data_IF_681083421683
#
_entry.id   IF_681083421683
#
_cell.length_a   1.000
_cell.length_b   1.000
_cell.length_c   1.000
_cell.angle_alpha   90.00
_cell.angle_beta   90.00
_cell.angle_gamma   90.00
#
_symmetry.space_group_name_H-M   'P 1'
#
loop_
_entity.id
_entity.type
_entity.pdbx_description
1 polymer ?
#
# COMPACT_ATOMS: atom_id res chain seq x y z
N UNK A 1 14.70 5.24 5.51
CA UNK A 1 14.04 4.52 4.40
C UNK A 1 13.47 5.91 2.99
N UNK A 2 12.13 6.21 3.75
CA UNK A 2 11.09 6.98 2.70
C UNK A 2 10.88 8.55 3.94
N UNK A 3 11.40 9.39 3.24
CA UNK A 3 10.91 10.71 4.10
C UNK A 3 10.39 12.10 2.82
N UNK A 4 9.59 12.46 3.03
CA UNK A 4 8.54 13.30 2.57
C UNK A 4 8.79 14.54 3.54
N UNK A 5 8.96 15.43 2.78
CA UNK A 5 9.06 17.16 3.17
C UNK A 5 8.42 18.30 2.64
N UNK A 6 7.33 18.31 3.53
CA UNK A 6 6.35 19.66 2.98
C UNK A 6 5.79 19.52 1.69
N UNK A 7 5.14 18.02 1.88
CA UNK A 7 4.29 17.64 0.66
C UNK A 7 3.03 18.40 0.07
N UNK A 8 2.76 18.96 -0.81
CA UNK A 8 1.45 19.83 -1.37
C UNK A 8 1.42 18.93 -2.37
N UNK A 9 -0.69 18.53 -2.46
CA UNK A 9 -0.92 18.22 -4.07
C UNK A 9 -2.02 19.19 -3.87
N UNK A 10 -1.93 20.11 -5.14
CA UNK A 10 -3.39 20.51 -5.58
C UNK A 10 -3.83 19.99 -7.12
N UNK A 11 -5.15 19.86 -6.85
CA UNK A 11 -5.91 19.44 -7.97
C UNK A 11 -6.57 20.47 -8.70
N UNK A 12 -6.62 21.22 -9.68
CA UNK A 12 -7.32 22.54 -9.98
C UNK A 12 -6.62 23.38 -8.44
N UNK A 13 -8.26 24.35 -8.13
CA UNK A 13 -8.17 25.32 -7.27
C UNK A 13 -8.22 24.41 -5.44
N UNK A 14 -8.03 22.70 -5.16
CA UNK A 14 -8.92 21.97 -4.34
C UNK A 14 -7.08 21.76 -3.62
N UNK A 15 -7.15 22.20 -3.06
CA UNK A 15 -5.72 21.71 -2.16
C UNK A 15 -6.06 20.68 -1.10
N UNK A 16 -5.49 19.50 -1.68
CA UNK A 16 -5.76 17.88 -0.86
C UNK A 16 -4.82 17.69 0.03
N UNK A 17 -3.30 17.71 -0.08
CA UNK A 17 -2.08 17.78 1.04
C UNK A 17 -1.77 19.15 1.26
N UNK A 18 -1.47 19.15 2.57
CA UNK A 18 -1.24 20.93 2.99
C UNK A 18 0.00 20.71 3.70
N UNK A 19 1.40 20.96 2.98
CA UNK A 19 2.64 20.41 3.76
C UNK A 19 2.90 19.29 4.73
N UNK A 20 2.84 18.33 4.36
CA UNK A 20 2.61 17.02 4.71
C UNK A 20 4.51 16.44 5.02
N UNK A 21 4.29 16.51 5.80
CA UNK A 21 5.88 16.13 6.71
C UNK A 21 5.87 14.20 7.06
N UNK A 22 6.32 13.40 6.91
CA UNK A 22 6.51 11.96 7.13
C UNK A 22 8.33 11.85 6.96
N UNK A 23 8.36 10.74 8.10
CA UNK A 23 9.38 9.37 7.88
C UNK A 23 8.77 8.26 7.80
N UNK A 24 9.34 7.23 7.41
CA UNK A 24 9.43 6.43 8.01
C UNK A 24 10.75 5.24 7.28
N UNK A 25 10.55 4.21 8.76
CA UNK A 25 12.14 3.98 8.65
C UNK A 25 11.49 2.21 8.50
N UNK A 26 12.91 1.27 8.33
CA UNK A 26 12.93 0.21 7.41
C UNK A 26 12.15 -0.71 8.72
N UNK A 27 11.36 -1.83 8.26
CA UNK A 27 10.55 -2.33 8.98
C UNK A 27 9.64 -2.08 9.51
N UNK A 28 9.18 -1.01 9.41
CA UNK A 28 8.01 -0.23 10.31
C UNK A 28 6.58 -0.72 9.70
N UNK A 29 5.88 -0.26 10.04
CA UNK A 29 4.27 -0.90 9.67
C UNK A 29 3.91 0.21 10.26
N UNK A 30 3.80 1.15 9.43
CA UNK A 30 2.60 2.62 9.31
C UNK A 30 1.21 2.01 8.63
N UNK A 31 0.66 2.70 9.45
CA UNK A 31 -0.84 2.53 9.05
C UNK A 31 -1.58 4.01 9.22
N UNK A 32 -2.07 4.32 7.88
CA UNK A 32 -2.86 6.01 8.05
C UNK A 32 -4.28 5.87 8.32
N UNK A 33 -4.93 6.09 8.88
CA UNK A 33 -6.45 6.53 9.57
C UNK A 33 -6.80 8.00 8.95
N UNK A 34 -8.31 8.03 8.38
CA UNK A 34 -8.75 9.17 8.56
C UNK A 34 -9.91 8.98 7.79
N UNK A 35 -10.97 10.09 7.63
CA UNK A 35 -12.06 9.95 7.08
C UNK A 35 -11.84 10.35 5.81
N UNK A 36 -12.97 9.57 5.16
CA UNK A 36 -12.86 9.84 2.96
C UNK A 36 -12.81 10.57 2.57
N UNK A 37 -11.82 11.02 1.57
CA UNK A 37 -11.53 12.36 1.26
C UNK A 37 -10.77 13.12 1.96
N UNK A 38 -9.76 13.01 2.70
CA UNK A 38 -8.70 13.36 3.71
C UNK A 38 -7.76 13.43 2.65
N UNK A 39 -7.38 12.90 1.65
CA UNK A 39 -6.12 12.47 0.88
C UNK A 39 -5.04 11.46 1.43
N UNK A 40 -5.73 10.50 2.03
CA UNK A 40 -4.81 9.42 2.22
C UNK A 40 -4.40 8.61 1.45
N UNK A 41 -4.97 8.10 0.17
CA UNK A 41 -4.73 7.71 -1.16
C UNK A 41 -3.75 8.55 -2.02
N UNK A 42 -4.47 10.22 -1.99
CA UNK A 42 -3.23 10.99 -2.99
C UNK A 42 -1.75 10.89 -2.19
N UNK A 43 -1.95 11.00 -0.72
CA UNK A 43 -0.50 10.95 -0.09
C UNK A 43 -0.21 9.90 -0.72
N UNK A 44 -0.10 8.37 -0.79
CA UNK A 44 0.48 7.44 -1.07
C UNK A 44 0.51 7.48 -2.70
N UNK A 45 0.02 7.50 -3.80
CA UNK A 45 -0.15 7.96 -4.95
C UNK A 45 1.48 9.08 -5.35
N UNK A 46 1.47 10.28 -4.21
CA UNK A 46 2.58 10.83 -4.61
C UNK A 46 3.94 10.50 -3.67
N UNK A 47 3.65 9.58 -2.85
CA UNK A 47 4.77 8.72 -2.26
C UNK A 47 5.18 7.68 -3.55
N UNK A 48 4.24 7.69 -4.11
CA UNK A 48 4.58 6.61 -5.35
C UNK A 48 4.79 7.26 -6.31
N UNK A 49 5.01 8.02 -6.64
CA UNK A 49 5.32 9.34 -8.05
C UNK A 49 4.43 8.90 -8.86
N UNK A 50 3.03 8.50 -8.34
CA UNK A 50 1.93 8.05 -9.72
C UNK A 50 1.08 9.54 -9.82
N UNK A 51 0.90 10.14 -8.43
CA UNK A 51 0.50 11.83 -8.74
C UNK A 51 1.56 12.26 -8.52
N UNK A 52 2.39 13.41 -9.23
CA UNK A 52 2.95 14.29 -9.59
C UNK A 52 2.60 15.74 -8.09
N UNK A 53 3.30 15.70 -7.21
CA UNK A 53 3.40 16.70 -6.27
C UNK A 53 3.43 18.02 -6.51
N UNK A 54 2.36 19.25 -5.97
CA UNK A 54 2.25 20.65 -6.56
C UNK A 54 3.83 21.64 -6.31
N UNK A 55 4.36 20.90 -4.35
CA UNK A 55 5.25 20.94 -4.18
C UNK A 55 5.69 20.23 -2.89
N UNK A 56 7.05 20.73 -2.63
CA UNK A 56 7.35 19.67 -1.81
C UNK A 56 8.66 18.58 -2.20
N UNK A 57 8.86 17.58 -1.24
CA UNK A 57 9.63 16.09 -1.98
C UNK A 57 9.62 15.17 -1.25
N UNK A 58 9.75 14.02 -1.91
CA UNK A 58 9.38 12.83 -2.40
C UNK A 58 11.22 11.99 -1.67
N UNK A 59 11.58 11.92 -0.52
CA UNK A 59 13.49 10.72 -0.69
C UNK A 59 12.91 9.58 -0.47
N UNK A 60 13.46 8.27 -1.61
CA UNK A 60 12.96 7.24 -1.27
C UNK A 60 15.11 6.76 -1.19
N UNK A 61 15.58 6.06 0.60
CA UNK A 61 17.03 5.83 0.23
C UNK A 61 17.58 6.68 -0.24
N UNK A 62 17.29 8.04 0.23
CA UNK A 62 18.08 9.22 -0.17
C UNK A 62 18.07 10.02 -1.60
N UNK A 63 17.09 9.05 -2.24
CA UNK A 63 17.22 9.29 -3.76
C UNK A 63 15.85 10.43 -4.03
N UNK A 64 15.79 11.66 -3.89
CA UNK A 64 14.68 12.37 -4.71
C UNK A 64 14.26 11.33 -5.73
N UNK A 65 12.52 11.66 -5.47
CA UNK A 65 11.52 10.83 -6.86
C UNK A 65 11.34 12.09 -7.96
N UNK A 66 12.16 12.56 -8.48
CA UNK A 66 12.13 13.90 -9.24
C UNK A 66 11.94 13.62 -10.84
N UNK A 67 12.83 12.93 -10.96
CA UNK A 67 13.72 12.53 -12.10
C UNK A 67 12.90 11.19 -13.16
N UNK A 68 12.14 11.05 -14.25
CA UNK A 68 11.76 10.64 -14.75
C UNK A 68 12.49 9.09 -15.29
N UNK A 69 13.50 9.80 -15.59
CA UNK A 69 14.53 8.50 -16.08
C UNK A 69 15.44 7.39 -15.06
N UNK A 70 14.33 7.94 -13.52
CA UNK A 70 14.99 6.84 -12.85
C UNK A 70 13.93 6.34 -11.55
N UNK A 71 12.94 7.10 -12.50
CA UNK A 71 11.61 6.98 -11.12
C UNK A 71 11.25 5.20 -11.71
N UNK A 72 11.10 4.61 -12.38
CA UNK A 72 10.96 3.02 -13.00
C UNK A 72 11.99 2.11 -11.96
N UNK A 73 13.13 2.85 -11.59
CA UNK A 73 14.16 1.65 -10.84
C UNK A 73 13.88 1.89 -9.32
N UNK A 74 13.36 3.23 -8.85
CA UNK A 74 13.14 3.04 -7.52
C UNK A 74 11.50 2.34 -7.81
N UNK A 75 10.34 2.88 -8.29
CA UNK A 75 9.29 1.91 -8.47
C UNK A 75 8.88 0.35 -7.92
N UNK A 76 10.16 -0.17 -8.68
CA UNK A 76 10.28 -1.71 -9.04
C UNK A 76 10.66 -1.87 -7.31
N UNK A 77 11.79 -1.23 -6.54
CA UNK A 77 11.44 -1.08 -4.93
C UNK A 77 10.72 -0.99 -4.31
N UNK A 78 9.08 -0.23 -4.72
CA UNK A 78 7.99 0.16 -4.16
C UNK A 78 7.04 -0.39 -4.49
N UNK A 79 6.69 -1.35 -4.21
CA UNK A 79 4.81 -2.11 -4.59
C UNK A 79 4.15 -1.85 -3.86
N UNK A 80 3.05 -1.32 -4.98
CA UNK A 80 1.79 -0.89 -4.66
C UNK A 80 0.65 -1.60 -4.86
N UNK A 81 -0.32 -1.50 -4.06
CA UNK A 81 -1.57 -2.85 -4.00
C UNK A 81 -2.70 -1.42 -4.18
N UNK A 82 -3.55 -1.76 -5.08
CA UNK A 82 -4.62 -0.42 -4.76
C UNK A 82 -5.95 -0.87 -4.56
N UNK A 83 -6.97 -0.39 -4.04
CA UNK A 83 -8.46 -0.56 -3.87
C UNK A 83 -9.51 -1.39 -4.66
N UNK A 84 -8.84 -1.17 -5.93
CA UNK A 84 -8.95 -2.56 -7.21
C UNK A 84 -8.06 -2.70 -7.78
N UNK A 85 -8.15 -4.21 -7.88
CA UNK A 85 -7.23 -5.35 -7.67
C UNK A 85 -6.32 -4.85 -9.18
N UNK A 86 -6.63 -4.11 -10.20
CA UNK A 86 -6.18 -3.81 -11.10
C UNK A 86 -5.30 -4.87 -11.98
N UNK A 87 -5.78 -6.28 -12.20
CA UNK A 87 -5.03 -7.26 -12.64
C UNK A 87 -5.87 -7.08 -14.36
N UNK A 88 -4.28 -7.20 -15.05
CA UNK A 88 -4.82 -7.51 -16.57
C UNK A 88 -5.59 -8.33 -16.91
N UNK A 89 -7.07 -7.91 -17.24
CA UNK A 89 -8.11 -9.30 -17.44
C UNK A 89 -8.06 -10.11 -18.57
N UNK A 90 -6.99 -9.76 -19.76
CA UNK A 90 -6.45 -10.54 -20.79
C UNK A 90 -5.74 -11.43 -20.37
N UNK A 91 -5.10 -11.54 -19.00
CA UNK A 91 -3.35 -12.46 -19.01
C UNK A 91 -4.11 -13.23 -17.80
N UNK A 92 -3.78 -14.13 -17.55
CA UNK A 92 -3.70 -15.70 -16.64
C UNK A 92 -3.35 -14.72 -15.81
N UNK A 93 -3.43 -15.83 -14.18
CA UNK A 93 -2.75 -15.29 -13.03
C UNK A 93 -1.33 -15.29 -13.30
N UNK A 94 -0.95 -16.27 -13.73
CA UNK A 94 0.70 -16.52 -13.83
C UNK A 94 1.44 -15.50 -14.39
N UNK A 95 0.46 -15.32 -15.42
CA UNK A 95 0.93 -13.86 -16.86
C UNK A 95 1.03 -12.80 -16.10
N UNK A 96 0.11 -12.60 -15.13
CA UNK A 96 -0.20 -11.10 -14.18
C UNK A 96 1.09 -10.99 -13.24
N UNK A 97 1.38 -11.82 -12.93
CA UNK A 97 2.79 -12.22 -11.59
C UNK A 97 4.02 -12.03 -12.72
N UNK A 98 4.35 -12.44 -13.55
CA UNK A 98 5.36 -12.68 -13.96
C UNK A 98 5.97 -11.59 -15.12
N UNK A 99 4.33 -10.89 -15.59
CA UNK A 99 4.72 -9.61 -16.69
C UNK A 99 5.95 -8.73 -16.49
N UNK A 100 5.88 -8.05 -14.86
CA UNK A 100 6.86 -6.81 -14.68
C UNK A 100 8.25 -7.86 -14.92
N UNK A 101 8.52 -8.63 -13.80
CA UNK A 101 10.01 -9.16 -14.18
C UNK A 101 10.76 -9.10 -15.42
N UNK A 102 9.75 -9.90 -16.20
CA UNK A 102 9.86 -10.85 -17.31
C UNK A 102 10.44 -9.63 -18.12
N UNK A 103 9.61 -8.34 -18.01
CA UNK A 103 9.62 -7.28 -19.43
C UNK A 103 10.75 -6.45 -18.89
N UNK A 104 11.07 -6.16 -17.90
CA UNK A 104 11.95 -5.03 -17.29
C UNK A 104 13.35 -5.91 -17.22
N UNK A 105 13.64 -7.19 -17.71
CA UNK A 105 14.44 -8.51 -17.51
C UNK A 105 15.49 -8.52 -16.65
N UNK A 106 14.67 -8.79 -15.40
CA UNK A 106 15.07 -8.57 -13.79
C UNK A 106 15.06 -10.13 -13.65
N UNK A 107 14.39 -11.12 -14.61
CA UNK A 107 14.45 -12.43 -14.05
C UNK A 107 14.50 -12.78 -15.48
N UNK A 108 14.84 -13.95 -15.93
CA UNK A 108 14.45 -15.25 -17.23
C UNK A 108 13.12 -15.26 -16.80
N UNK A 109 12.30 -15.77 -17.81
CA UNK A 109 10.88 -16.48 -18.06
C UNK A 109 10.76 -17.04 -17.03
N UNK A 110 11.94 -18.44 -17.26
CA UNK A 110 11.76 -19.67 -16.21
C UNK A 110 11.77 -19.47 -14.38
N UNK A 111 12.92 -18.74 -14.26
CA UNK A 111 12.80 -17.87 -12.97
C UNK A 111 11.84 -17.27 -12.18
N UNK A 112 11.63 -17.01 -13.12
CA UNK A 112 9.78 -15.96 -12.49
C UNK A 112 8.73 -16.74 -12.63
N UNK A 113 8.89 -17.86 -13.70
CA UNK A 113 7.70 -18.84 -13.07
C UNK A 113 7.40 -19.63 -12.03
N UNK A 114 9.23 -19.80 -11.70
CA UNK A 114 9.05 -20.56 -10.57
C UNK A 114 9.26 -20.22 -9.49
N UNK A 115 9.23 -18.67 -9.10
CA UNK A 115 9.13 -18.01 -8.22
C UNK A 115 7.32 -17.45 -7.82
N UNK A 116 7.09 -17.29 -9.16
CA UNK A 116 5.18 -16.85 -9.08
C UNK A 116 4.74 -18.21 -8.47
N UNK A 117 5.23 -19.32 -8.82
CA UNK A 117 4.76 -20.60 -8.20
C UNK A 117 4.82 -20.78 -7.05
N UNK A 118 5.71 -20.61 -6.27
CA UNK A 118 6.37 -20.38 -4.81
C UNK A 118 5.52 -19.46 -4.36
N UNK A 119 4.88 -18.30 -4.74
CA UNK A 119 4.24 -17.21 -4.34
C UNK A 119 2.81 -17.77 -4.28
N UNK A 120 2.18 -18.16 -5.51
CA UNK A 120 0.98 -19.08 -5.09
C UNK A 120 0.75 -19.73 -4.26
N UNK A 121 1.75 -20.66 -4.03
CA UNK A 121 1.44 -21.77 -3.20
C UNK A 121 1.10 -20.72 -1.33
N UNK A 122 2.05 -20.25 -1.35
CA UNK A 122 2.11 -19.40 -0.18
C UNK A 122 0.74 -18.79 -0.14
N UNK A 123 -0.31 -18.52 -1.18
CA UNK A 123 -1.32 -17.84 -1.01
C UNK A 123 -2.84 -18.62 -1.54
N UNK A 124 -2.45 -20.17 -1.08
CA UNK A 124 -3.26 -21.03 -1.71
C UNK A 124 -3.89 -21.14 -2.69
N UNK A 125 -3.62 -21.10 -3.75
CA UNK A 125 -3.81 -20.65 -5.54
C UNK A 125 -3.21 -21.31 -6.44
N UNK A 126 -2.38 -22.24 -6.26
CA UNK A 126 -1.30 -22.74 -7.08
C UNK A 126 -2.45 -23.66 -8.13
N UNK A 127 -3.52 -24.05 -8.22
CA UNK A 127 -4.54 -24.39 -8.38
C UNK A 127 -5.21 -23.24 -9.99
N UNK A 128 -5.14 -22.21 -9.55
CA UNK A 128 -5.69 -20.89 -9.92
C UNK A 128 -4.15 -20.50 -11.18
N UNK A 129 -3.44 -20.42 -11.40
CA UNK A 129 -1.88 -20.39 -12.27
C UNK A 129 -2.50 -20.11 -13.54
N UNK A 130 -3.71 -20.90 -14.10
CA UNK A 130 -3.77 -20.56 -15.57
C UNK A 130 -5.40 -19.76 -15.31
N UNK A 131 -6.20 -19.18 -14.21
CA UNK A 131 -7.29 -18.76 -14.92
C UNK A 131 -6.97 -17.19 -14.85
N UNK A 132 -8.36 -16.76 -15.76
CA UNK A 132 -8.38 -15.35 -15.61
C UNK A 132 -8.77 -14.61 -14.76
N UNK A 133 -8.72 -13.44 -14.11
CA UNK A 133 -9.28 -12.48 -13.21
C UNK A 133 -10.37 -12.66 -12.94
N UNK A 134 -11.25 -12.50 -14.12
CA UNK A 134 -13.08 -12.93 -14.14
C UNK A 134 -13.21 -14.11 -13.30
N UNK A 135 -12.47 -15.20 -13.27
CA UNK A 135 -13.13 -16.70 -13.08
C UNK A 135 -12.31 -16.48 -11.44
N UNK A 136 -11.99 -15.12 -10.78
CA UNK A 136 -11.73 -15.61 -9.10
C UNK A 136 -12.72 -14.39 -8.32
N UNK A 137 -12.71 -15.01 -7.34
CA UNK A 137 -13.54 -13.89 -6.03
C UNK A 137 -12.55 -12.74 -5.84
N UNK A 138 -13.42 -11.94 -5.21
CA UNK A 138 -11.83 -10.57 -5.13
C UNK A 138 -11.25 -10.46 -4.76
N UNK A 139 -11.34 -11.91 -2.93
CA UNK A 139 -10.39 -11.85 -2.41
C UNK A 139 -9.10 -12.32 -2.92
N UNK A 140 -9.32 -13.63 -3.82
CA UNK A 140 -8.28 -14.22 -4.56
C UNK A 140 -7.90 -13.12 -5.94
N UNK A 141 -8.54 -12.33 -6.43
CA UNK A 141 -8.25 -11.43 -7.24
C UNK A 141 -6.95 -10.44 -6.63
N UNK A 142 -7.48 -10.05 -5.17
CA UNK A 142 -6.18 -8.98 -4.29
C UNK A 142 -5.04 -9.67 -4.11
N UNK A 143 -5.61 -11.19 -3.82
CA UNK A 143 -4.28 -11.63 -3.25
C UNK A 143 -3.33 -11.68 -4.18
N UNK A 144 -3.62 -12.43 -5.57
CA UNK A 144 -2.77 -11.92 -6.51
C UNK A 144 -1.92 -10.71 -6.84
N UNK A 145 -3.01 -9.65 -7.06
CA UNK A 145 -2.32 -8.56 -6.85
C UNK A 145 -1.30 -7.81 -5.98
N UNK A 146 -0.86 -8.53 -4.45
CA UNK A 146 -0.50 -8.50 -3.67
C UNK A 146 0.89 -9.26 -4.06
N UNK A 147 0.63 -10.41 -4.68
CA UNK A 147 2.07 -11.69 -4.76
C UNK A 147 2.76 -10.97 -6.23
N UNK A 148 2.14 -10.32 -7.04
CA UNK A 148 2.48 -9.46 -8.27
C UNK A 148 3.26 -8.20 -7.85
N UNK A 149 2.96 -7.72 -7.01
CA UNK A 149 4.07 -6.73 -6.22
C UNK A 149 5.19 -7.34 -5.45
N UNK A 150 4.95 -8.25 -4.98
CA UNK A 150 6.02 -9.36 -4.04
C UNK A 150 6.97 -9.66 -4.98
N UNK A 151 6.60 -10.33 -5.99
CA UNK A 151 7.61 -11.27 -7.02
C UNK A 151 9.07 -10.08 -7.15
N UNK A 152 8.81 -9.02 -7.10
CA UNK A 152 9.85 -7.73 -7.59
C UNK A 152 10.44 -7.37 -6.29
N UNK A 153 10.30 -8.20 -5.30
CA UNK A 153 11.26 -8.19 -3.73
C UNK A 153 11.47 -6.25 -3.42
N UNK A 154 10.26 -5.94 -3.42
CA UNK A 154 10.39 -4.71 -2.59
C UNK A 154 10.33 -4.26 -1.48
N UNK A 155 11.29 -2.88 -1.17
CA UNK A 155 11.59 -2.64 0.06
C UNK A 155 10.94 -2.16 1.08
N UNK A 156 9.42 -1.40 0.02
CA UNK A 156 8.58 -0.84 0.64
C UNK A 156 7.34 -1.44 0.25
N UNK A 157 6.18 -1.74 0.85
CA UNK A 157 4.75 -2.22 0.54
C UNK A 157 3.85 -0.66 0.03
N UNK A 158 3.22 -0.24 -0.04
CA UNK A 158 2.08 0.58 -0.16
C UNK A 158 0.76 0.05 -0.29
N UNK A 159 -0.17 0.20 0.36
CA UNK A 159 -1.62 -0.85 0.34
C UNK A 159 -2.46 0.49 0.56
N UNK A 160 -3.57 0.80 -0.29
CA UNK A 160 -4.44 2.03 -0.67
C UNK A 160 -5.97 1.42 -0.50
N UNK A 161 -6.56 1.10 0.81
CA UNK A 161 -8.02 0.46 1.17
C UNK A 161 -7.81 -1.01 0.36
N UNK A 162 -6.71 -2.23 0.69
CA UNK A 162 -7.02 -3.34 -0.26
C UNK A 162 -7.65 -4.19 0.23
N UNK A 163 -8.88 -3.58 1.48
CA UNK A 163 -10.14 -4.50 1.66
C UNK A 163 -11.36 -4.17 1.50
N UNK A 164 -11.31 -2.52 0.74
CA UNK A 164 -12.61 -2.00 1.07
C UNK A 164 -13.83 -2.92 -0.06
N UNK A 165 -12.93 -3.46 -0.92
CA UNK A 165 -14.31 -3.83 -2.17
C UNK A 165 -14.39 -5.01 -1.64
N UNK A 166 -13.87 -5.97 -0.69
CA UNK A 166 -14.25 -7.06 -0.16
C UNK A 166 -15.52 -7.29 0.84
N UNK A 167 -16.02 -8.74 0.81
CA UNK A 167 -16.89 -9.07 1.83
C UNK A 167 -16.17 -9.36 2.57
N UNK A 168 -16.79 -10.04 4.38
CA UNK A 168 -16.32 -9.85 5.50
C UNK A 168 -15.20 -11.04 5.51
N UNK A 169 -15.42 -12.12 4.79
CA UNK A 169 -14.98 -13.59 5.02
C UNK A 169 -13.01 -13.48 4.16
N UNK A 170 -13.13 -12.62 2.71
CA UNK A 170 -12.28 -12.49 1.77
C UNK A 170 -11.86 -11.36 2.49
N UNK A 171 -12.12 -10.80 3.22
CA UNK A 171 -11.05 -9.42 4.41
C UNK A 171 -10.58 -9.73 5.08
N UNK A 172 -10.57 -11.08 5.73
CA UNK A 172 -10.02 -11.66 6.42
C UNK A 172 -8.65 -12.39 5.87
N UNK A 173 -8.69 -12.99 4.73
CA UNK A 173 -7.63 -14.16 4.27
C UNK A 173 -6.22 -13.17 3.93
N UNK A 174 -7.20 -11.57 3.40
CA UNK A 174 -6.20 -10.61 2.75
C UNK A 174 -5.75 -9.76 4.09
N UNK A 175 -6.01 -9.64 5.06
CA UNK A 175 -5.42 -8.93 6.13
C UNK A 175 -4.64 -10.21 6.67
N UNK A 176 -4.61 -11.56 6.85
CA UNK A 176 -4.03 -11.96 7.29
C UNK A 176 -2.13 -12.38 6.48
N UNK A 177 -2.69 -12.26 5.28
CA UNK A 177 -1.48 -12.30 4.50
C UNK A 177 -0.56 -11.03 4.74
N UNK A 178 -1.23 -9.88 5.00
CA UNK A 178 -0.45 -8.62 5.27
C UNK A 178 0.07 -8.55 6.40
N UNK A 179 -0.49 -9.37 7.84
CA UNK A 179 0.13 -9.28 8.62
C UNK A 179 1.27 -10.32 8.84
N UNK A 180 1.57 -11.58 7.96
CA UNK A 180 2.48 -12.52 7.62
C UNK A 180 3.35 -11.52 7.03
N UNK A 181 3.41 -10.68 5.92
CA UNK A 181 4.36 -10.20 5.27
C UNK A 181 4.75 -8.66 6.62
N UNK A 182 4.36 -8.07 7.55
CA UNK A 182 4.56 -7.63 8.32
C UNK A 182 5.68 -8.39 8.93
N UNK A 183 5.27 -9.70 9.36
CA UNK A 183 6.03 -10.30 10.35
C UNK A 183 7.43 -10.64 10.31
N UNK A 184 7.59 -10.55 8.61
CA UNK A 184 8.58 -11.04 7.64
C UNK A 184 9.68 -9.93 7.73
N UNK A 185 9.14 -8.53 8.05
CA UNK A 185 10.04 -7.45 8.77
C UNK A 185 10.02 -7.04 7.14
N UNK A 186 9.37 -6.59 6.44
CA UNK A 186 9.04 -6.00 5.31
C UNK A 186 8.06 -4.64 5.76
N UNK A 187 8.45 -3.49 5.03
CA UNK A 187 8.58 -2.36 5.49
C UNK A 187 7.19 -2.15 4.58
N UNK A 188 6.16 -1.70 5.33
CA UNK A 188 4.75 -0.96 5.10
C UNK A 188 3.89 -0.19 5.00
N UNK A 189 2.72 0.64 4.10
CA UNK A 189 2.56 2.06 4.68
C UNK A 189 0.89 1.27 4.18
N UNK A 190 0.25 1.38 4.78
CA UNK A 190 -1.64 0.91 4.71
C UNK A 190 -2.47 2.04 5.25
N UNK A 191 -3.27 2.52 4.12
CA UNK A 191 -4.19 3.48 4.11
C UNK A 191 -5.26 2.32 4.38
N UNK A 192 -6.37 2.02 5.45
CA UNK A 192 -7.25 1.52 6.27
C UNK A 192 -8.43 1.63 6.49
N UNK A 193 -9.72 1.56 6.99
CA UNK A 193 -10.60 1.37 7.54
C UNK A 193 -10.23 0.38 8.42
N UNK A 194 -10.06 -0.63 8.39
CA UNK A 194 -10.36 -1.43 9.18
C UNK A 194 -9.54 -1.42 10.88
N UNK A 195 -10.42 -0.80 11.70
CA UNK A 195 -9.82 -0.46 12.67
C UNK A 195 -8.92 -1.36 13.85
N UNK A 196 -9.76 -2.55 14.21
CA UNK A 196 -9.29 -3.23 14.61
C UNK A 196 -7.70 -4.01 14.06
N UNK A 197 -7.76 -3.71 12.93
CA UNK A 197 -6.53 -4.47 12.04
C UNK A 197 -5.29 -3.00 12.29
N UNK A 198 -5.40 -2.25 12.33
CA UNK A 198 -4.61 -0.82 12.39
C UNK A 198 -4.11 -0.93 13.87
N UNK A 199 -5.10 -1.21 14.87
CA UNK A 199 -4.69 -1.35 15.84
C UNK A 199 -3.47 -2.28 16.67
N UNK A 200 -4.12 -3.97 15.76
CA UNK A 200 -2.95 -4.68 16.08
C UNK A 200 -1.73 -4.77 14.91
N UNK A 201 -2.14 -4.10 14.17
CA UNK A 201 -1.04 -4.60 13.01
C UNK A 201 0.53 -3.12 12.85
N UNK A 202 -0.31 -2.11 13.68
CA UNK A 202 0.74 -1.05 13.01
C UNK A 202 1.85 -0.98 14.44
N UNK A 203 2.92 -0.79 13.95
CA UNK A 203 3.90 -0.16 14.76
C UNK A 203 3.14 1.13 14.86
N UNK A 204 2.89 2.34 14.14
CA UNK A 204 3.09 3.61 14.31
C UNK A 204 1.56 3.88 13.28
N UNK A 205 0.70 4.55 14.27
CA UNK A 205 0.07 5.54 13.36
C UNK A 205 -0.44 6.56 13.23
N UNK A 206 -0.87 6.87 11.72
CA UNK A 206 -1.14 8.30 11.52
C UNK A 206 -2.52 8.62 11.47
N UNK A 207 -3.23 9.79 11.80
CA UNK A 207 -4.39 10.27 12.00
C UNK A 207 -4.10 11.31 11.41
N UNK A 208 -4.91 11.28 9.71
CA UNK A 208 -4.89 12.54 8.68
C UNK A 208 -6.79 12.85 8.79
N UNK A 209 -6.54 14.27 8.72
CA UNK A 209 -7.91 15.12 8.19
C UNK A 209 -7.46 16.36 7.35
N UNK A 210 -8.42 16.48 6.41
CA UNK A 210 -8.61 17.78 6.05
C UNK A 210 -7.16 18.14 5.12
N UNK A 211 -6.49 16.98 4.90
CA UNK A 211 -5.10 17.11 4.20
C UNK A 211 -3.57 17.54 5.41
N UNK A 212 -4.02 17.28 6.08
CA UNK A 212 -2.81 17.24 7.49
C UNK A 212 -2.58 15.76 8.14
N UNK A 213 -1.32 15.95 8.70
CA UNK A 213 -1.50 14.91 9.78
C UNK A 213 -2.10 15.75 11.32
N UNK A 214 -2.57 15.16 11.66
CA UNK A 214 -3.37 15.79 12.79
C UNK A 214 -2.44 15.42 14.35
N UNK A 215 -2.58 14.03 14.07
CA UNK A 215 -1.94 13.40 15.33
C UNK A 215 -1.04 12.31 14.40
N UNK A 216 -0.02 11.63 15.52
CA UNK A 216 1.12 10.54 15.32
C UNK A 216 1.23 10.07 16.10
N UNK A 217 1.15 8.70 16.11
CA UNK A 217 1.76 7.54 18.10
C UNK A 217 1.59 6.35 17.60
N UNK A 218 2.37 5.63 18.95
CA UNK A 218 1.90 4.27 18.99
C UNK A 218 0.11 4.06 18.45
N UNK A 219 -0.43 2.31 18.20
CA UNK A 219 -1.56 2.14 18.41
C UNK A 219 -2.49 2.31 19.83
N UNK A 220 -1.66 2.24 21.05
CA UNK A 220 -1.99 2.40 22.43
C UNK A 220 -2.33 3.96 22.17
N UNK A 221 -1.48 4.93 22.17
CA UNK A 221 -1.89 6.18 21.94
C UNK A 221 -3.04 7.11 21.18
N UNK A 222 -2.71 6.45 19.79
CA UNK A 222 -4.18 7.08 19.11
C UNK A 222 -5.21 6.12 19.43
N UNK A 223 -5.35 5.29 19.74
CA UNK A 223 -6.96 4.49 19.81
C UNK A 223 -7.81 4.50 21.33
N UNK A 224 -6.30 4.53 22.24
CA UNK A 224 -6.88 4.59 23.85
C UNK A 224 -6.43 5.61 24.42
N UNK A 225 -5.74 7.04 23.99
CA UNK A 225 -5.46 7.53 24.11
C UNK A 225 -5.24 9.16 23.82
N UNK A 226 -6.20 9.12 22.36
CA UNK A 226 -6.34 10.48 21.50
C UNK A 226 -6.09 11.93 22.52
N UNK A 227 -5.11 12.70 21.94
CA UNK A 227 -5.21 13.79 22.42
C UNK A 227 -5.90 14.63 21.58
N UNK A 228 -6.06 15.20 20.33
CA UNK A 228 -6.60 15.76 19.49
C UNK A 228 -8.45 15.66 19.64
N UNK A 229 -9.19 16.84 19.23
CA UNK A 229 -10.52 16.47 19.94
C UNK A 229 -11.02 15.78 18.54
N UNK A 230 -10.37 16.36 17.50
CA UNK A 230 -10.72 15.92 16.28
C UNK A 230 -10.41 14.09 16.09
N UNK A 231 -9.83 13.65 16.77
CA UNK A 231 -9.40 12.19 16.15
C UNK A 231 -10.31 11.38 17.33
N UNK A 232 -10.84 12.10 18.58
CA UNK A 232 -11.69 11.85 19.37
C UNK A 232 -12.97 11.28 18.68
N UNK A 233 -13.40 12.40 18.19
CA UNK A 233 -14.95 12.54 17.65
C UNK A 233 -15.40 11.56 16.03
N UNK A 234 -13.64 11.10 15.60
CA UNK A 234 -13.38 10.09 14.96
C UNK A 234 -13.83 9.12 15.02
N UNK A 235 -12.75 8.55 15.90
CA UNK A 235 -13.29 7.24 16.59
C UNK A 235 -14.21 7.09 17.34
N UNK A 236 -14.92 7.75 17.93
CA UNK A 236 -16.14 8.13 18.49
C UNK A 236 -17.33 7.80 16.98
N UNK A 237 -17.53 8.11 15.55
CA UNK A 237 -18.18 7.84 14.11
C UNK A 237 -17.39 6.45 14.47
N UNK A 238 -16.94 5.42 14.60
CA UNK A 238 -16.70 4.49 13.99
C UNK A 238 -17.12 3.28 14.72
N UNK A 239 -17.38 3.40 15.81
CA UNK A 239 -18.11 2.69 16.62
C UNK A 239 -19.94 2.87 16.96
#
# INVERSE_FOLDING_TARGET
MLVVKNLEKNFGKTKVLKKINLQVNEKERLVIIGPSGCGKSTLLRCINHIEKPTSGKVLFEGIPLANDDELYKIRIKMGMVFQQFNLFPHLTVLENIILAPVKLKLMSKEEAIKKARELLEKIHLSDKENNYPKELSGGQQQRVAIIRALILEPKLMLFDEPTSALDPEMKKEVLELMEELGKSGLTMIVVTHEMTFAQNFASRVIFMDDGVIVEEGSPKDIFKHPKSKRLKEFLESIV
#
